data_IF_965584869839
#
_entry.id   IF_965584869839
#
_cell.length_a   1.000
_cell.length_b   1.000
_cell.length_c   1.000
_cell.angle_alpha   90.00
_cell.angle_beta   90.00
_cell.angle_gamma   90.00
#
_symmetry.space_group_name_H-M   'P 1'
#
loop_
_entity.id
_entity.type
_entity.pdbx_description
1 polymer ?
#
# COMPACT_ATOMS: atom_id res chain seq x y z
N UNK A 1 26.81 -2.28 -8.20
CA UNK A 1 25.65 -2.72 -8.51
C UNK A 1 24.92 -1.17 -8.85
N UNK A 2 23.87 -1.67 -9.38
CA UNK A 2 22.79 -0.80 -9.59
C UNK A 2 22.22 0.59 -8.43
N UNK A 3 22.28 1.63 -8.47
CA UNK A 3 22.26 2.67 -7.62
C UNK A 3 20.60 2.51 -7.50
N UNK A 4 20.45 2.33 -5.84
CA UNK A 4 18.97 2.02 -5.53
C UNK A 4 18.15 3.76 -5.59
N UNK A 5 18.88 4.46 -5.30
CA UNK A 5 18.69 5.88 -5.25
C UNK A 5 18.18 6.97 -6.67
N UNK A 6 19.05 6.09 -7.71
CA UNK A 6 18.85 6.88 -8.72
C UNK A 6 17.83 5.76 -9.56
N UNK A 7 17.75 4.57 -9.07
CA UNK A 7 16.60 3.72 -10.01
C UNK A 7 15.20 4.02 -9.99
N UNK A 8 15.16 4.79 -8.24
CA UNK A 8 13.87 4.95 -7.34
C UNK A 8 13.48 6.48 -8.62
N UNK A 9 14.26 6.99 -8.69
CA UNK A 9 13.92 8.56 -9.00
C UNK A 9 13.78 8.48 -10.47
N UNK A 10 13.88 8.03 -11.55
CA UNK A 10 14.09 7.26 -12.70
C UNK A 10 12.78 6.57 -12.94
N UNK A 11 11.96 5.48 -11.98
CA UNK A 11 10.70 4.90 -11.73
C UNK A 11 9.96 6.32 -11.38
N UNK A 12 9.87 7.00 -10.57
CA UNK A 12 9.10 8.34 -9.97
C UNK A 12 8.96 9.10 -11.45
N UNK A 13 9.83 9.36 -12.02
CA UNK A 13 9.63 10.35 -12.84
C UNK A 13 9.19 9.54 -14.11
N UNK A 14 9.15 8.33 -14.54
CA UNK A 14 8.21 7.26 -15.58
C UNK A 14 6.83 7.38 -14.99
N UNK A 15 6.79 7.68 -13.63
CA UNK A 15 5.08 7.43 -12.95
C UNK A 15 4.21 8.98 -13.01
N UNK A 16 5.05 9.74 -13.24
CA UNK A 16 4.52 10.94 -13.21
C UNK A 16 3.77 11.32 -13.86
N UNK A 17 2.53 11.94 -13.63
CA UNK A 17 1.31 12.58 -14.28
C UNK A 17 0.41 11.11 -14.67
N UNK A 18 0.38 9.76 -14.05
CA UNK A 18 -0.43 8.80 -14.07
C UNK A 18 -0.78 8.42 -12.73
N UNK A 19 -1.72 7.41 -12.44
CA UNK A 19 -2.25 7.22 -11.13
C UNK A 19 -2.22 5.94 -10.45
N UNK A 20 -0.71 5.54 -11.12
CA UNK A 20 0.50 4.09 -10.53
C UNK A 20 1.48 5.07 -9.43
N UNK A 21 1.69 4.38 -8.75
CA UNK A 21 2.88 4.66 -8.30
C UNK A 21 3.68 3.57 -7.53
N UNK A 22 4.85 3.88 -7.24
CA UNK A 22 5.64 2.76 -6.62
C UNK A 22 5.48 2.24 -5.16
N UNK A 23 5.54 1.53 -5.17
CA UNK A 23 5.45 0.59 -4.17
C UNK A 23 6.69 0.20 -3.40
N UNK A 24 7.74 -0.73 -3.84
CA UNK A 24 8.86 -1.25 -3.49
C UNK A 24 9.80 -1.37 -4.42
N UNK A 25 10.90 -1.28 -4.12
CA UNK A 25 12.02 -1.37 -4.95
C UNK A 25 13.22 -2.30 -4.25
N UNK A 26 13.32 -3.58 -4.41
CA UNK A 26 14.35 -4.46 -3.98
C UNK A 26 15.44 -4.13 -4.77
N UNK A 27 17.08 -4.07 -4.55
CA UNK A 27 18.23 -5.04 -5.79
C UNK A 27 19.12 -5.24 -4.96
N UNK A 28 19.56 -6.81 -5.31
CA UNK A 28 20.00 -8.07 -4.81
C UNK A 28 21.42 -7.55 -5.31
N UNK A 29 22.32 -8.10 -4.26
CA UNK A 29 23.63 -8.08 -4.31
C UNK A 29 24.35 -8.47 -5.92
N UNK A 30 23.40 -9.30 -6.29
CA UNK A 30 23.85 -9.60 -7.78
C UNK A 30 23.19 -8.75 -9.11
N UNK A 31 22.68 -7.66 -8.72
CA UNK A 31 21.78 -7.03 -9.18
C UNK A 31 20.47 -7.25 -9.91
N UNK A 32 19.64 -8.27 -9.27
CA UNK A 32 18.52 -8.49 -9.41
C UNK A 32 17.80 -8.08 -9.05
N UNK A 33 16.71 -7.08 -9.67
CA UNK A 33 15.69 -5.97 -9.56
C UNK A 33 14.35 -6.49 -9.25
N UNK A 34 13.91 -6.34 -8.36
CA UNK A 34 12.72 -6.31 -8.14
C UNK A 34 11.30 -4.97 -7.90
N UNK A 35 10.28 -4.35 -8.79
CA UNK A 35 10.08 -3.48 -8.65
C UNK A 35 8.49 -3.53 -8.73
N UNK A 36 7.84 -2.98 -7.35
CA UNK A 36 5.98 -2.93 -7.73
C UNK A 36 5.66 -1.85 -7.29
N UNK A 37 4.68 -2.09 -7.96
CA UNK A 37 4.27 -0.93 -8.26
C UNK A 37 2.71 -1.10 -7.85
N UNK A 38 1.73 -0.02 -7.54
CA UNK A 38 -0.04 -0.30 -7.20
C UNK A 38 -0.33 1.22 -8.42
N UNK A 39 -1.92 1.29 -8.12
CA UNK A 39 -2.60 2.51 -8.74
C UNK A 39 -3.73 2.69 -7.90
N UNK A 40 -4.34 3.86 -8.47
CA UNK A 40 -6.09 4.45 -7.51
C UNK A 40 -6.34 3.56 -7.72
N UNK A 41 -6.83 3.35 -9.40
CA UNK A 41 -7.87 2.15 -10.03
C UNK A 41 -7.01 0.95 -10.49
N UNK A 42 -6.01 0.59 -11.75
CA UNK A 42 -5.66 -0.82 -11.73
C UNK A 42 -4.33 -0.41 -12.31
N UNK A 43 -3.80 -1.99 -12.25
CA UNK A 43 -2.50 -1.91 -12.84
C UNK A 43 -2.90 -3.05 -14.08
N UNK A 44 -2.38 -2.72 -15.27
CA UNK A 44 -2.52 -3.82 -16.39
C UNK A 44 -1.18 -4.28 -16.53
N UNK A 45 -0.70 -5.10 -17.45
CA UNK A 45 0.44 -6.00 -18.11
C UNK A 45 1.13 -5.05 -18.93
N UNK A 46 0.80 -3.66 -19.56
CA UNK A 46 1.35 -2.74 -20.81
C UNK A 46 1.90 -1.79 -19.59
N UNK A 47 1.30 -1.17 -18.37
CA UNK A 47 2.00 -0.50 -17.74
C UNK A 47 2.94 -1.09 -16.90
N UNK A 48 2.98 -2.10 -16.68
CA UNK A 48 4.75 -3.10 -16.38
C UNK A 48 5.40 -3.34 -17.45
N UNK A 49 5.22 -3.21 -18.54
CA UNK A 49 5.53 -3.42 -19.35
C UNK A 49 6.22 -1.75 -20.10
N UNK A 50 5.55 -0.92 -19.84
CA UNK A 50 6.11 0.75 -19.98
C UNK A 50 7.27 1.24 -18.98
N UNK A 51 7.07 0.77 -17.83
CA UNK A 51 7.84 1.18 -16.74
C UNK A 51 9.77 -0.23 -16.95
N UNK A 52 9.36 -1.18 -17.12
CA UNK A 52 10.35 -1.70 -17.58
C UNK A 52 11.22 -1.15 -18.88
N UNK A 53 10.39 -0.69 -19.68
CA UNK A 53 11.24 -0.27 -20.78
C UNK A 53 11.76 0.89 -20.25
N UNK A 54 11.17 2.31 -19.94
CA UNK A 54 11.61 3.20 -18.89
C UNK A 54 12.96 2.87 -18.34
N UNK A 55 13.35 2.25 -17.43
CA UNK A 55 14.19 1.71 -16.37
C UNK A 55 15.27 1.45 -17.60
N UNK A 56 14.90 -0.13 -18.24
CA UNK A 56 15.97 -0.32 -19.63
C UNK A 56 16.35 0.52 -20.36
N UNK A 57 15.94 1.70 -20.65
CA UNK A 57 16.32 2.52 -21.30
C UNK A 57 17.29 3.68 -20.87
N UNK A 58 17.12 3.48 -19.47
CA UNK A 58 18.39 4.28 -18.59
C UNK A 58 19.25 3.55 -18.30
N UNK A 59 19.09 2.83 -17.77
CA UNK A 59 20.51 1.53 -17.50
C UNK A 59 21.08 1.18 -18.43
N UNK A 60 22.35 1.11 -19.05
CA UNK A 60 22.81 0.45 -20.01
C UNK A 60 23.37 -0.92 -19.57
N UNK A 61 22.37 -2.63 -19.93
CA UNK A 61 23.15 -3.68 -19.37
C UNK A 61 24.42 -3.92 -19.65
N UNK A 62 24.82 -3.38 -20.75
CA UNK A 62 26.13 -3.17 -20.96
C UNK A 62 27.40 -2.56 -20.63
N UNK A 63 26.91 -1.67 -20.02
CA UNK A 63 27.89 -0.82 -18.77
C UNK A 63 27.89 -1.51 -17.66
N UNK A 64 26.62 -2.21 -17.17
CA UNK A 64 26.51 -3.39 -15.43
C UNK A 64 24.78 -3.73 -16.00
N UNK A 65 25.32 -5.44 -16.15
CA UNK A 65 24.25 -6.12 -16.20
C UNK A 65 23.25 -6.47 -14.80
N UNK A 66 21.74 -6.33 -14.97
CA UNK A 66 21.01 -6.48 -13.77
C UNK A 66 19.89 -7.33 -14.40
N UNK A 67 19.06 -7.77 -13.42
CA UNK A 67 17.51 -8.52 -14.29
C UNK A 67 16.88 -7.48 -13.13
N UNK A 68 15.61 -7.30 -13.98
CA UNK A 68 14.39 -6.49 -13.64
C UNK A 68 13.41 -7.23 -14.21
N UNK A 69 12.29 -7.09 -12.96
CA UNK A 69 11.04 -7.72 -12.72
C UNK A 69 10.42 -6.67 -12.60
N UNK A 70 9.19 -5.96 -13.31
CA UNK A 70 8.66 -5.31 -12.65
C UNK A 70 6.46 -6.21 -12.31
N UNK A 71 6.16 -5.94 -11.42
CA UNK A 71 5.12 -6.23 -11.24
C UNK A 71 4.13 -5.49 -10.56
N UNK A 72 2.76 -5.93 -10.10
CA UNK A 72 1.71 -5.05 -9.70
C UNK A 72 1.92 -5.36 -8.20
N UNK A 73 1.40 -4.68 -7.10
CA UNK A 73 1.40 -5.53 -5.53
C UNK A 73 0.07 -5.74 -5.48
N UNK A 74 -0.27 -6.79 -4.26
CA UNK A 74 -1.52 -8.04 -4.35
C UNK A 74 -2.51 -6.89 -3.43
N UNK A 75 -3.68 -7.14 -3.79
CA UNK A 75 -4.99 -6.82 -2.50
C UNK A 75 -4.75 -7.19 -1.97
N UNK A 76 -4.46 -8.54 -1.67
CA UNK A 76 -4.37 -9.47 -0.27
C UNK A 76 -2.96 -8.87 0.55
N UNK A 77 -2.19 -7.97 -0.02
CA UNK A 77 -0.71 -7.76 0.51
C UNK A 77 -1.29 -6.66 1.64
N UNK A 78 -0.36 -6.83 2.55
CA UNK A 78 -0.57 -5.32 3.72
C UNK A 78 -0.44 -4.38 2.72
N UNK A 79 -0.81 -2.97 3.40
CA UNK A 79 -0.65 -1.97 3.42
C UNK A 79 0.18 -1.37 3.14
N UNK A 80 1.36 -0.94 2.29
CA UNK A 80 2.69 -0.54 2.87
C UNK A 80 3.17 0.96 2.57
N UNK A 81 2.28 2.14 1.75
CA UNK A 81 2.48 3.23 1.45
C UNK A 81 1.04 3.88 1.79
N UNK A 82 1.34 5.38 1.69
CA UNK A 82 -0.12 5.47 2.42
C UNK A 82 -1.06 6.11 1.36
N UNK A 83 -0.60 5.86 -0.46
CA UNK A 83 -2.15 5.60 -1.31
C UNK A 83 -2.43 4.49 -1.37
N UNK A 84 -1.88 3.63 -0.51
CA UNK A 84 -2.92 2.45 -0.16
C UNK A 84 -3.52 2.40 0.82
N UNK A 85 -4.05 3.55 1.80
CA UNK A 85 -4.99 4.04 2.43
C UNK A 85 -5.60 4.96 1.80
N UNK A 86 -5.57 5.78 0.78
CA UNK A 86 -6.22 6.76 0.52
C UNK A 86 -6.96 6.28 -0.91
N UNK A 87 -7.04 4.94 -1.59
CA UNK A 87 -6.93 4.38 -2.28
C UNK A 87 -8.04 3.02 -1.40
N UNK A 88 -8.27 3.13 -0.66
CA UNK A 88 -9.22 1.90 0.04
C UNK A 88 -9.78 2.72 1.17
N UNK A 89 -10.31 4.25 1.28
CA UNK A 89 -11.25 4.84 1.87
C UNK A 89 -12.53 4.64 1.58
N UNK A 90 -13.27 4.03 2.48
CA UNK A 90 -14.55 3.40 2.83
C UNK A 90 -14.69 2.06 2.68
N UNK A 91 -13.72 1.49 2.34
CA UNK A 91 -13.54 0.08 2.35
C UNK A 91 -13.48 -0.16 3.76
N UNK A 92 -13.81 -2.06 3.96
CA UNK A 92 -13.16 -2.79 5.43
C UNK A 92 -11.97 -3.21 5.58
N UNK A 93 -11.14 -2.48 6.47
CA UNK A 93 -9.82 -2.98 7.07
C UNK A 93 -9.70 -3.47 7.97
N UNK A 94 -8.52 -4.11 8.17
CA UNK A 94 -7.97 -5.16 9.43
C UNK A 94 -6.83 -4.23 9.90
N UNK A 95 -6.57 -3.90 11.04
CA UNK A 95 -5.33 -3.20 11.52
C UNK A 95 -5.21 -3.74 12.82
N UNK A 96 -3.44 -4.10 13.32
CA UNK A 96 -2.77 -4.81 14.08
C UNK A 96 -2.24 -3.36 14.82
N UNK A 97 -2.53 -3.01 15.70
CA UNK A 97 -1.44 -2.27 16.21
C UNK A 97 0.04 -2.50 16.75
N UNK A 98 0.70 -1.77 17.29
CA UNK A 98 2.43 -2.28 17.66
C UNK A 98 1.88 -3.21 18.91
N UNK A 99 0.93 -2.33 19.87
CA UNK A 99 0.58 -3.00 21.23
C UNK A 99 0.10 -4.53 21.30
N UNK A 100 -0.35 -4.84 19.74
CA UNK A 100 -0.81 -6.32 19.76
C UNK A 100 -2.37 -6.34 19.76
N UNK A 101 -2.95 -4.73 19.35
CA UNK A 101 -4.59 -5.21 19.27
C UNK A 101 -5.08 -4.76 18.11
N UNK A 102 -5.83 -5.94 17.41
CA UNK A 102 -6.31 -6.48 16.24
C UNK A 102 -7.83 -5.51 16.52
N UNK A 103 -7.85 -4.82 15.39
CA UNK A 103 -9.13 -4.23 15.12
C UNK A 103 -9.74 -4.52 13.35
N UNK A 104 -11.31 -4.42 13.21
CA UNK A 104 -11.72 -4.09 12.29
C UNK A 104 -12.77 -3.59 11.70
N UNK A 105 -12.60 -2.66 10.83
CA UNK A 105 -13.68 -1.43 10.50
C UNK A 105 -13.58 -1.11 9.08
N UNK A 106 -14.27 0.33 8.96
CA UNK A 106 -14.19 0.73 7.94
C UNK A 106 -13.19 1.76 7.98
N UNK A 107 -12.51 1.54 6.52
CA UNK A 107 -11.56 2.97 7.07
C UNK A 107 -11.91 4.56 6.20
N UNK A 108 -12.21 5.49 7.39
CA UNK A 108 -13.27 6.37 6.91
C UNK A 108 -12.59 7.58 6.34
N UNK A 109 -11.44 7.85 6.72
CA UNK A 109 -10.60 8.59 6.05
C UNK A 109 -8.83 9.02 6.52
N UNK A 110 -8.30 8.80 5.57
CA UNK A 110 -6.62 8.96 5.54
C UNK A 110 -6.30 10.18 4.77
N UNK A 111 -4.70 10.56 5.54
CA UNK A 111 -3.49 11.74 5.05
C UNK A 111 -2.50 11.09 5.13
N UNK A 112 -1.49 12.01 4.92
CA UNK A 112 0.17 11.45 4.96
C UNK A 112 0.10 11.39 6.39
N UNK A 113 -0.51 11.32 7.18
CA UNK A 113 0.09 11.79 8.78
C UNK A 113 -1.16 10.75 9.68
N UNK A 114 -2.19 10.49 9.22
CA UNK A 114 -2.99 9.55 10.36
C UNK A 114 -4.04 9.43 9.52
N UNK A 115 -4.95 7.98 9.67
CA UNK A 115 -6.06 7.27 9.40
C UNK A 115 -7.00 7.28 10.36
N UNK A 116 -8.45 7.47 10.39
CA UNK A 116 -9.49 7.01 10.85
C UNK A 116 -9.95 6.05 10.39
N UNK A 117 -10.15 5.10 11.34
CA UNK A 117 -11.03 3.92 11.16
C UNK A 117 -12.39 3.88 12.06
N UNK A 118 -13.50 3.45 11.45
CA UNK A 118 -14.68 3.34 12.40
C UNK A 118 -14.86 1.68 12.88
N UNK A 119 -14.87 1.47 13.66
CA UNK A 119 -15.38 0.38 14.41
C UNK A 119 -17.21 0.49 15.39
N UNK A 120 -17.15 -0.87 14.53
CA UNK A 120 -18.85 -1.01 15.56
C UNK A 120 -18.42 -2.08 16.57
N UNK A 121 -19.22 -1.57 17.92
CA UNK A 121 -19.12 -1.99 19.02
C UNK A 121 -20.48 -2.28 19.41
N UNK A 122 -20.87 -3.73 20.55
CA UNK A 122 -21.56 -4.09 20.88
C UNK A 122 -21.55 -3.32 22.35
N UNK A 123 -22.17 -1.92 22.36
CA UNK A 123 -22.68 -1.42 23.98
C UNK A 123 -23.88 -1.50 24.63
N UNK A 124 -23.61 -2.62 25.84
CA UNK A 124 -25.14 -2.73 26.76
C UNK A 124 -25.17 -1.86 27.66
N UNK A 125 -26.47 -0.77 27.01
CA UNK A 125 -26.69 0.79 27.88
C UNK A 125 -27.61 -0.24 29.62
N UNK A 126 -27.81 0.37 29.95
CA UNK A 126 -28.26 0.44 31.10
C UNK A 126 -29.96 0.59 31.07
N UNK A 127 -30.75 -0.05 31.45
CA UNK A 127 -31.98 -0.48 31.42
C UNK A 127 -32.53 -0.98 29.91
N UNK A 128 -31.82 -1.58 28.80
CA UNK A 128 -32.10 -2.07 27.83
C UNK A 128 -31.74 -3.73 27.75
N UNK A 129 -32.44 -4.39 27.20
CA UNK A 129 -32.18 -5.97 27.40
C UNK A 129 -31.58 -6.53 26.23
N UNK A 130 -31.60 -5.80 24.59
CA UNK A 130 -30.67 -5.68 23.83
C UNK A 130 -29.31 -4.51 23.81
N UNK A 131 -28.27 -5.39 23.58
CA UNK A 131 -27.06 -4.26 23.11
C UNK A 131 -27.34 -3.90 21.68
N UNK A 132 -26.87 -2.42 22.06
CA UNK A 132 -26.93 -1.31 20.76
C UNK A 132 -25.46 -1.76 20.01
N UNK A 133 -25.60 -1.20 18.60
CA UNK A 133 -24.39 -1.28 17.88
C UNK A 133 -24.08 0.23 17.64
N UNK A 134 -22.77 0.72 18.09
CA UNK A 134 -22.43 1.98 18.19
C UNK A 134 -21.22 1.76 17.71
N UNK A 135 -21.10 2.94 16.27
CA UNK A 135 -19.91 3.65 15.79
C UNK A 135 -18.85 4.18 16.50
N UNK A 136 -17.95 3.83 16.32
CA UNK A 136 -16.42 4.91 17.28
C UNK A 136 -15.69 4.86 16.12
N UNK A 137 -15.60 6.72 15.72
CA UNK A 137 -13.96 6.54 14.77
C UNK A 137 -12.78 6.30 16.07
N UNK A 138 -11.73 5.70 15.36
CA UNK A 138 -10.38 5.77 15.97
C UNK A 138 -9.39 6.35 15.41
N UNK A 139 -8.67 7.41 15.77
CA UNK A 139 -7.53 7.71 15.16
C UNK A 139 -6.13 7.27 15.46
N UNK A 140 -5.55 7.39 14.40
CA UNK A 140 -4.42 6.55 13.87
C UNK A 140 -3.28 6.93 13.25
N UNK A 141 -2.34 6.92 14.24
CA UNK A 141 -0.67 7.75 13.26
C UNK A 141 -0.03 5.94 12.46
N UNK A 142 0.45 6.50 11.87
CA UNK A 142 0.83 5.33 10.95
C UNK A 142 2.20 4.48 11.58
N UNK A 143 2.72 5.19 12.42
CA UNK A 143 4.08 4.97 13.71
C UNK A 143 3.34 3.63 14.45
N UNK A 144 2.16 3.68 14.83
CA UNK A 144 1.25 3.38 15.60
C UNK A 144 0.64 1.51 15.34
N UNK A 145 1.30 1.52 13.79
CA UNK A 145 0.33 0.46 13.47
C UNK A 145 1.46 -0.60 12.38
N UNK A 146 1.31 -2.03 13.03
CA UNK A 146 2.08 -3.16 12.87
C UNK A 146 2.08 -3.21 11.19
N UNK A 147 0.70 -3.51 10.84
CA UNK A 147 -0.18 -3.81 9.56
C UNK A 147 -1.50 -3.54 9.49
N UNK A 148 -1.80 -3.11 8.35
CA UNK A 148 -3.29 -3.18 7.61
C UNK A 148 -3.75 -3.49 6.35
N UNK A 149 -5.15 -4.36 6.28
CA UNK A 149 -5.05 -5.24 5.14
C UNK A 149 -6.32 -4.81 4.88
N UNK A 150 -7.06 -5.15 3.44
CA UNK A 150 -8.19 -5.24 2.73
C UNK A 150 -8.57 -6.15 3.73
N UNK A 151 -9.85 -6.40 3.93
CA UNK A 151 -10.77 -7.71 3.97
C UNK A 151 -11.46 -7.85 2.87
N UNK A 152 -11.07 -9.20 2.59
CA UNK A 152 -11.53 -9.64 1.21
C UNK A 152 -12.76 -10.55 1.35
N UNK A 153 -14.10 -9.85 0.81
CA UNK A 153 -15.49 -10.49 1.05
C UNK A 153 -15.13 -11.52 -0.50
N UNK A 154 -15.36 -13.03 -0.13
CA UNK A 154 -16.03 -13.62 -0.97
C UNK A 154 -17.20 -13.71 -1.28
#
# INVERSE_FOLDING_TARGET
MINRQELIDVIHHALEGTDRFLVEVKVSADNVIEVLIDSMDSVTIDHCIALNDAVLSHFDRDVEDYELTVGSYGISDPFKVVQHYLKNVGGEVEVLTKAGKKLKGTLKEASDEEFVLTVTKKVKLEGKKRPEMVDEDIHFTYDEIKYTKNIIQF
#
